data_IF_991703244619
#
_entry.id   IF_991703244619
#
_cell.length_a   1.000
_cell.length_b   1.000
_cell.length_c   1.000
_cell.angle_alpha   90.00
_cell.angle_beta   90.00
_cell.angle_gamma   90.00
#
_symmetry.space_group_name_H-M   'P 1'
#
loop_
_entity.id
_entity.type
_entity.pdbx_description
1 polymer ?
#
# COMPACT_ATOMS: atom_id res chain seq x y z
N UNK A 1 -16.74 32.67 3.73
CA UNK A 1 -15.79 31.60 4.85
C UNK A 1 -16.07 30.55 5.47
N UNK A 2 -15.40 29.41 4.82
CA UNK A 2 -16.50 28.11 5.36
C UNK A 2 -16.79 28.00 6.40
N UNK A 3 -17.42 26.67 7.05
CA UNK A 3 -18.12 26.32 8.30
C UNK A 3 -16.55 25.86 8.81
N UNK A 4 -15.63 25.15 8.02
CA UNK A 4 -14.48 24.90 9.25
C UNK A 4 -13.70 26.07 9.71
N UNK A 5 -13.28 26.98 9.01
CA UNK A 5 -13.08 28.55 9.42
C UNK A 5 -13.32 28.87 10.88
N UNK A 6 -14.65 29.23 10.94
CA UNK A 6 -15.64 29.34 12.16
C UNK A 6 -15.01 28.06 13.14
N UNK A 7 -15.05 26.88 12.88
CA UNK A 7 -15.04 25.95 13.61
C UNK A 7 -13.75 25.56 14.46
N UNK A 8 -13.14 25.62 13.70
CA UNK A 8 -11.15 25.98 13.85
C UNK A 8 -11.04 27.18 15.11
N UNK A 9 -11.28 28.04 14.69
CA UNK A 9 -11.90 29.64 15.67
C UNK A 9 -11.93 28.87 16.76
N UNK A 10 -13.13 28.56 16.99
CA UNK A 10 -14.17 28.03 18.49
C UNK A 10 -13.22 26.85 18.86
N UNK A 11 -12.33 26.01 18.04
CA UNK A 11 -11.52 25.09 19.13
C UNK A 11 -10.13 26.22 19.54
N UNK A 12 -9.67 27.11 18.57
CA UNK A 12 -8.71 27.68 19.61
C UNK A 12 -9.21 28.89 20.33
N UNK A 13 -9.89 29.35 20.53
CA UNK A 13 -10.97 30.04 21.89
C UNK A 13 -11.02 29.23 22.64
N UNK A 14 -11.21 27.84 22.88
CA UNK A 14 -11.89 26.66 23.95
C UNK A 14 -10.75 26.59 24.51
N UNK A 15 -9.35 26.86 24.13
CA UNK A 15 -8.39 26.65 25.17
C UNK A 15 -8.15 24.97 24.72
N UNK A 16 -8.89 24.37 23.86
CA UNK A 16 -8.62 22.87 23.75
C UNK A 16 -7.21 22.34 22.90
N UNK A 17 -7.03 23.23 22.47
CA UNK A 17 -5.80 23.16 21.61
C UNK A 17 -4.61 24.44 22.43
N UNK A 18 -3.15 23.33 21.95
CA UNK A 18 -2.46 24.17 22.92
C UNK A 18 -2.28 25.25 22.04
N UNK A 19 -2.20 26.18 21.40
CA UNK A 19 -2.01 26.65 20.11
C UNK A 19 -2.56 28.64 20.93
N UNK A 20 -2.12 29.62 19.80
CA UNK A 20 -2.05 30.84 20.46
C UNK A 20 -3.10 32.02 19.82
N UNK A 21 -3.09 31.60 18.57
CA UNK A 21 -3.72 32.10 17.82
C UNK A 21 -4.58 31.33 16.44
N UNK A 22 -5.39 31.02 15.79
CA UNK A 22 -6.07 30.56 14.73
C UNK A 22 -4.97 31.05 13.62
N UNK A 23 -4.07 32.07 12.53
CA UNK A 23 -3.77 31.84 12.18
C UNK A 23 -2.28 31.25 12.02
N UNK A 24 -1.71 31.18 13.18
CA UNK A 24 -0.44 30.16 13.38
C UNK A 24 -0.78 28.05 13.76
N UNK A 25 -1.97 28.37 14.16
CA UNK A 25 -2.25 26.64 14.25
C UNK A 25 -2.62 26.51 12.73
N UNK A 26 -3.31 26.95 11.97
CA UNK A 26 -3.22 26.94 10.55
C UNK A 26 -1.83 26.46 9.86
N UNK A 27 -1.07 27.47 9.87
CA UNK A 27 0.06 26.87 9.44
C UNK A 27 0.54 26.08 9.69
N UNK A 28 0.83 25.55 11.37
CA UNK A 28 1.03 24.79 12.32
C UNK A 28 0.78 23.65 11.40
N UNK A 29 -0.86 23.17 11.49
CA UNK A 29 -1.36 21.94 11.04
C UNK A 29 -0.91 21.65 9.61
N UNK A 30 -0.80 22.75 8.59
CA UNK A 30 -0.43 22.51 7.18
C UNK A 30 1.23 22.45 7.10
N UNK A 31 1.62 22.43 8.03
CA UNK A 31 3.39 22.02 8.29
C UNK A 31 3.07 20.08 8.63
N UNK A 32 2.18 20.02 9.25
CA UNK A 32 1.85 18.56 9.81
C UNK A 32 1.71 17.41 8.35
N UNK A 33 0.51 18.38 7.58
CA UNK A 33 0.32 17.76 6.50
C UNK A 33 1.00 17.76 5.56
N UNK A 34 2.23 18.69 5.09
CA UNK A 34 3.61 18.39 3.78
C UNK A 34 5.02 17.48 4.17
N UNK A 35 4.70 17.78 6.04
CA UNK A 35 5.52 16.98 6.35
C UNK A 35 5.38 15.65 7.33
N UNK A 36 4.74 15.12 8.25
CA UNK A 36 4.01 13.97 9.21
C UNK A 36 3.13 13.38 8.51
N UNK A 37 2.28 13.85 7.45
CA UNK A 37 0.86 13.83 5.94
C UNK A 37 1.80 13.40 4.90
N UNK A 38 3.06 13.56 4.67
CA UNK A 38 3.70 13.92 3.20
C UNK A 38 3.05 13.35 2.23
N UNK A 39 2.41 14.09 0.87
CA UNK A 39 1.87 13.79 0.04
C UNK A 39 2.63 12.44 -1.06
N UNK A 40 3.93 12.93 -1.08
CA UNK A 40 4.33 11.77 -1.71
C UNK A 40 4.51 10.12 -1.24
N UNK A 41 5.07 10.39 -0.57
CA UNK A 41 4.88 9.19 0.68
C UNK A 41 3.91 8.61 0.73
N UNK A 42 2.63 9.32 1.16
CA UNK A 42 1.36 8.87 1.61
C UNK A 42 0.76 7.65 0.08
N UNK A 43 0.98 8.74 -1.37
CA UNK A 43 0.71 8.25 -2.37
C UNK A 43 1.16 6.44 -2.50
N UNK A 44 3.24 6.66 -2.37
CA UNK A 44 3.92 5.24 -2.41
C UNK A 44 3.15 4.38 -1.43
N UNK A 45 3.19 4.50 -0.16
CA UNK A 45 2.05 3.57 1.25
C UNK A 45 0.73 3.23 0.21
N UNK A 46 -0.09 3.94 -0.10
CA UNK A 46 -0.98 3.86 -1.06
C UNK A 46 -1.17 2.67 -1.86
N UNK A 47 -0.12 3.09 -2.69
CA UNK A 47 -0.04 2.45 -4.03
C UNK A 47 0.34 0.44 -3.42
N UNK A 48 1.23 0.91 -2.80
CA UNK A 48 1.57 -0.90 -1.74
C UNK A 48 0.52 -1.45 -1.21
N UNK A 49 -0.16 -0.54 -0.02
CA UNK A 49 -1.90 -1.29 0.50
C UNK A 49 -2.16 -1.92 -0.46
N UNK A 50 -2.59 -0.92 -1.34
CA UNK A 50 -3.91 -1.30 -2.84
C UNK A 50 -3.42 -2.52 -3.33
N UNK A 51 -2.25 -2.72 -3.62
CA UNK A 51 -1.72 -4.10 -4.36
C UNK A 51 -1.60 -5.31 -2.76
N UNK A 52 -1.64 -4.76 -2.11
CA UNK A 52 -1.97 -5.77 -0.71
C UNK A 52 -3.51 -6.34 -0.66
N UNK A 53 -4.77 -5.03 -1.19
CA UNK A 53 -5.37 -5.09 -0.23
C UNK A 53 -6.45 -6.19 -1.22
N UNK A 54 -6.15 -7.25 -2.32
CA UNK A 54 -6.85 -7.89 -2.95
C UNK A 54 -7.17 -9.28 -2.84
N UNK A 55 -8.01 -9.75 -2.67
CA UNK A 55 -8.23 -10.74 -2.30
C UNK A 55 -6.96 -12.30 -3.09
N UNK A 56 -7.36 -12.13 -4.15
CA UNK A 56 -6.83 -12.88 -5.52
C UNK A 56 -5.33 -12.43 -5.13
N UNK A 57 -4.47 -11.10 -4.85
CA UNK A 57 -3.34 -11.04 -4.64
C UNK A 57 -2.87 -11.70 -3.45
N UNK A 58 -3.39 -11.77 -2.51
CA UNK A 58 -2.96 -11.92 -1.06
C UNK A 58 -3.38 -13.63 -1.50
N UNK A 59 -3.85 -14.34 -2.00
CA UNK A 59 -3.39 -15.95 -2.83
C UNK A 59 -2.79 -16.27 -3.73
N UNK A 60 -1.97 -15.19 -4.25
CA UNK A 60 -0.86 -15.29 -4.92
C UNK A 60 0.15 -15.15 -4.28
N UNK A 61 0.65 -14.40 -3.44
CA UNK A 61 1.85 -14.22 -2.31
C UNK A 61 1.45 -15.20 -1.41
N UNK A 62 0.83 -15.64 -1.01
CA UNK A 62 0.77 -16.90 -0.07
C UNK A 62 1.24 -18.25 -1.04
N UNK A 63 0.85 -18.29 -1.94
CA UNK A 63 1.58 -19.09 -3.05
C UNK A 63 3.20 -19.21 -3.41
N UNK A 64 3.33 -17.58 -3.84
CA UNK A 64 4.96 -17.10 -3.74
C UNK A 64 5.98 -17.71 -2.96
N UNK A 65 5.23 -17.06 -1.22
CA UNK A 65 5.51 -17.34 0.13
C UNK A 65 6.20 -18.96 0.08
N UNK A 66 5.81 -20.16 -0.44
CA UNK A 66 5.78 -21.19 -0.49
C UNK A 66 6.97 -21.53 -1.45
N UNK A 67 7.19 -21.31 -2.17
CA UNK A 67 7.76 -21.41 -3.33
C UNK A 67 7.85 -20.77 -4.38
N UNK A 68 9.00 -20.23 -5.22
CA UNK A 68 9.00 -19.29 -6.73
C UNK A 68 8.15 -20.41 -7.56
N UNK A 69 7.20 -19.57 -8.15
CA UNK A 69 6.60 -20.05 -9.41
C UNK A 69 6.50 -19.43 -10.86
N UNK A 70 6.34 -20.05 -11.97
CA UNK A 70 5.83 -19.37 -13.14
C UNK A 70 4.51 -18.98 -13.42
N UNK A 71 4.38 -18.20 -15.01
CA UNK A 71 2.78 -17.93 -14.96
C UNK A 71 1.66 -18.91 -14.47
N UNK A 72 2.05 -19.99 -15.36
CA UNK A 72 1.14 -21.36 -15.35
C UNK A 72 0.93 -22.04 -14.52
N UNK A 73 1.87 -22.01 -13.21
CA UNK A 73 1.93 -22.68 -11.90
C UNK A 73 0.83 -21.46 -11.29
N UNK A 74 0.90 -20.54 -11.21
CA UNK A 74 -0.22 -19.70 -10.86
C UNK A 74 -1.15 -19.84 -11.25
N UNK A 75 -1.67 -19.92 -13.04
CA UNK A 75 -3.01 -20.05 -13.52
C UNK A 75 -3.44 -21.34 -13.02
N UNK A 76 -2.56 -22.38 -12.94
CA UNK A 76 -3.51 -23.30 -12.80
C UNK A 76 -4.03 -23.64 -10.95
N UNK A 77 -2.99 -23.45 -10.38
CA UNK A 77 -3.44 -23.63 -8.36
C UNK A 77 -4.75 -22.69 -8.42
N UNK A 78 -4.33 -21.30 -9.05
CA UNK A 78 -5.71 -20.72 -8.99
C UNK A 78 -7.28 -20.33 -9.65
N UNK A 79 -6.56 -21.56 -10.66
CA UNK A 79 -7.82 -21.45 -12.17
C UNK A 79 -7.67 -20.13 -12.49
N UNK A 80 -7.44 -19.55 -12.75
CA UNK A 80 -7.50 -18.02 -13.85
C UNK A 80 -7.27 -18.40 -15.02
N UNK A 81 -7.22 -17.07 -15.81
CA UNK A 81 -6.83 -16.81 -17.26
C UNK A 81 -5.71 -16.33 -17.15
N UNK A 82 -4.91 -16.51 -18.03
CA UNK A 82 -3.65 -15.77 -18.21
C UNK A 82 -3.34 -14.09 -17.96
N UNK A 83 -4.67 -13.65 -18.55
CA UNK A 83 -4.91 -11.78 -18.68
C UNK A 83 -4.80 -11.13 -17.26
N UNK A 84 -5.69 -11.92 -16.40
CA UNK A 84 -5.95 -11.62 -15.19
C UNK A 84 -4.37 -11.86 -14.37
N UNK A 85 -4.69 -13.14 -14.10
CA UNK A 85 -2.82 -13.50 -13.73
C UNK A 85 -1.86 -12.63 -14.02
N UNK A 86 -1.63 -12.13 -15.48
CA UNK A 86 -0.40 -11.32 -15.44
C UNK A 86 -0.67 -9.72 -15.03
N UNK A 87 -2.18 -9.17 -14.56
CA UNK A 87 -2.73 -8.44 -14.92
C UNK A 87 -2.34 -7.63 -12.85
N UNK A 88 -2.56 -9.21 -12.12
CA UNK A 88 -1.99 -8.96 -11.07
C UNK A 88 -0.30 -9.38 -10.55
N UNK A 89 0.03 -9.37 -11.42
CA UNK A 89 1.41 -9.84 -11.42
C UNK A 89 2.41 -8.69 -11.64
N UNK A 90 1.89 -7.48 -12.28
CA UNK A 90 2.13 -6.74 -12.65
C UNK A 90 1.92 -5.29 -11.49
N UNK A 91 0.33 -5.86 -11.13
CA UNK A 91 0.17 -4.64 -9.68
C UNK A 91 1.48 -5.08 -8.47
N UNK A 92 1.37 -6.13 -8.45
CA UNK A 92 3.19 -6.31 -7.73
C UNK A 92 4.00 -6.74 -7.27
N UNK A 93 4.39 -6.50 -8.88
CA UNK A 93 5.58 -6.33 -9.42
C UNK A 93 6.03 -4.76 -9.23
N UNK A 94 4.79 -4.13 -9.41
CA UNK A 94 4.63 -2.29 -9.60
C UNK A 94 4.82 -1.88 -7.94
N UNK A 95 3.98 -2.79 -7.26
CA UNK A 95 4.39 -2.64 -5.47
C UNK A 95 6.10 -2.65 -4.63
N UNK A 96 6.37 -3.69 -5.78
CA UNK A 96 7.80 -4.06 -5.48
C UNK A 96 7.77 -5.44 -4.41
N UNK A 97 6.47 -5.74 -4.27
CA UNK A 97 6.03 -6.81 -3.29
C UNK A 97 6.47 -8.14 -4.10
N UNK A 98 6.77 -8.39 -5.40
CA UNK A 98 7.31 -9.73 -6.25
C UNK A 98 8.60 -9.55 -7.14
N UNK A 99 9.64 -9.95 -7.64
CA UNK A 99 10.50 -9.79 -8.52
C UNK A 99 10.33 -11.13 -9.54
N UNK A 100 10.52 -10.87 -10.66
CA UNK A 100 10.68 -12.08 -11.96
C UNK A 100 12.45 -12.23 -12.31
N UNK A 101 12.28 -13.60 -12.62
CA UNK A 101 13.86 -13.53 -13.60
C UNK A 101 13.21 -14.53 -14.64
N UNK A 102 13.99 -14.32 -15.68
CA UNK A 102 13.87 -15.12 -17.23
C UNK A 102 14.94 -16.46 -17.28
N UNK A 103 14.22 -17.27 -17.05
CA UNK A 103 15.27 -18.59 -17.61
C UNK A 103 14.47 -19.10 -18.80
N UNK A 104 15.20 -19.12 -20.06
CA UNK A 104 15.22 -19.20 -21.35
C UNK A 104 13.56 -18.67 -21.90
N UNK A 105 12.81 -19.05 -22.24
CA UNK A 105 10.82 -19.01 -22.24
C UNK A 105 10.60 -18.18 -21.28
N UNK A 106 10.73 -19.61 -20.09
CA UNK A 106 10.19 -19.52 -18.62
C UNK A 106 10.23 -17.73 -18.00
N UNK A 107 9.42 -17.18 -17.60
CA UNK A 107 9.64 -15.92 -16.39
C UNK A 107 8.88 -16.93 -14.71
N UNK A 108 9.74 -16.60 -14.09
CA UNK A 108 9.38 -16.92 -12.88
C UNK A 108 9.26 -16.16 -11.73
N UNK A 109 8.51 -16.13 -10.52
CA UNK A 109 8.23 -14.64 -9.60
C UNK A 109 8.16 -15.34 -8.56
N UNK A 110 9.12 -14.33 -7.63
CA UNK A 110 9.26 -14.77 -6.47
C UNK A 110 9.12 -13.51 -5.28
N UNK A 111 9.06 -13.72 -3.89
CA UNK A 111 8.69 -12.76 -2.92
C UNK A 111 9.79 -12.19 -2.93
N UNK A 112 10.21 -10.65 -2.91
CA UNK A 112 11.36 -9.77 -2.89
C UNK A 112 11.53 -9.40 -1.75
N UNK A 113 10.84 -10.04 -0.34
CA UNK A 113 11.06 -9.30 1.26
C UNK A 113 10.56 -10.70 1.67
N UNK A 114 11.16 -11.90 2.07
CA UNK A 114 10.42 -13.32 2.77
C UNK A 114 10.30 -12.54 3.97
N UNK A 115 10.82 -12.14 4.80
CA UNK A 115 10.33 -11.13 6.15
C UNK A 115 9.31 -10.59 6.29
N UNK A 116 8.79 -9.72 5.66
CA UNK A 116 8.12 -9.36 5.33
C UNK A 116 6.64 -9.39 4.57
N UNK A 117 7.25 -10.64 3.63
CA UNK A 117 5.79 -11.37 3.23
C UNK A 117 4.87 -12.18 4.63
N UNK A 118 6.15 -12.90 5.43
CA UNK A 118 5.60 -13.22 6.31
C UNK A 118 4.79 -12.82 7.69
N UNK A 119 5.31 -11.43 7.61
CA UNK A 119 4.21 -10.40 8.75
C UNK A 119 3.22 -10.09 8.36
N UNK A 120 3.01 -9.72 7.11
CA UNK A 120 2.12 -9.32 5.90
C UNK A 120 1.18 -10.46 5.74
N UNK A 121 1.25 -11.68 5.64
CA UNK A 121 0.67 -12.47 5.67
C UNK A 121 0.19 -13.05 6.70
N UNK A 122 1.01 -12.94 7.99
CA UNK A 122 0.56 -13.74 9.32
C UNK A 122 -0.40 -12.82 9.74
N UNK A 123 -1.30 -11.85 9.21
CA UNK A 123 -2.42 -11.39 9.54
C UNK A 123 -3.43 -12.14 10.23
N UNK A 124 -3.73 -12.00 11.18
CA UNK A 124 -5.27 -12.45 12.09
C UNK A 124 -6.18 -11.92 12.05
N UNK A 125 -7.32 -12.35 11.34
CA UNK A 125 -8.52 -11.31 11.62
C UNK A 125 -9.66 -12.05 12.11
#
# INVERSE_FOLDING_TARGET
>A
MSKNAESLERLVSSGKCNCVNVKEYIAQLRGLAEGDANPIEAKKRGKFYKALGDETRQRMLSLLKSREMCVCELITALSMTQPTTSHHLRILEEANLIKSRKEGKWVFYSITNPTLAAQLLGVKI
#
